data_IF_333734386264
#
_entry.id   IF_333734386264
#
_cell.length_a   1.000
_cell.length_b   1.000
_cell.length_c   1.000
_cell.angle_alpha   90.00
_cell.angle_beta   90.00
_cell.angle_gamma   90.00
#
_symmetry.space_group_name_H-M   'P 1'
#
loop_
_entity.id
_entity.type
_entity.pdbx_description
1 polymer ?
#
# COMPACT_ATOMS: atom_id res chain seq x y z
N UNK A 1 9.02 -16.87 31.22
CA UNK A 1 9.01 -17.35 29.78
C UNK A 1 7.79 -15.95 29.09
N UNK A 2 8.11 -15.09 28.28
CA UNK A 2 7.42 -13.91 27.93
C UNK A 2 6.68 -14.40 26.20
N UNK A 3 5.67 -14.84 26.40
CA UNK A 3 5.42 -15.99 25.67
C UNK A 3 4.44 -14.74 25.07
N UNK A 4 5.31 -13.57 24.11
CA UNK A 4 4.60 -13.09 23.17
C UNK A 4 4.57 -13.65 21.80
N UNK A 5 3.31 -14.09 21.36
CA UNK A 5 3.31 -14.57 20.16
C UNK A 5 3.80 -13.70 18.83
N UNK A 6 4.83 -14.34 18.07
CA UNK A 6 4.92 -12.94 16.96
C UNK A 6 3.89 -12.29 15.99
N UNK A 7 4.09 -10.61 15.80
CA UNK A 7 2.80 -10.29 15.23
C UNK A 7 2.28 -11.00 13.90
N UNK A 8 0.63 -11.09 13.17
CA UNK A 8 0.57 -11.25 12.34
C UNK A 8 1.13 -10.29 11.36
N UNK A 9 1.49 -11.14 10.09
CA UNK A 9 2.07 -9.53 9.01
C UNK A 9 0.45 -10.35 7.38
N UNK A 10 0.48 -8.76 6.91
CA UNK A 10 -1.06 -8.79 5.78
C UNK A 10 -0.38 -8.10 5.33
N UNK A 11 -0.20 -8.43 3.84
CA UNK A 11 0.39 -7.70 2.81
C UNK A 11 -0.97 -7.82 2.17
N UNK A 12 -0.91 -6.55 1.03
CA UNK A 12 -2.71 -6.24 0.36
C UNK A 12 -2.03 -5.81 -0.98
N UNK A 13 -1.71 -5.89 -1.99
CA UNK A 13 -1.46 -6.14 -3.24
C UNK A 13 -2.66 -5.51 -4.15
N UNK A 14 -2.74 -4.20 -4.83
CA UNK A 14 -3.97 -3.73 -6.05
C UNK A 14 -3.11 -3.69 -7.39
N UNK A 15 -3.95 -4.11 -8.21
CA UNK A 15 -3.55 -4.30 -9.32
C UNK A 15 -4.06 -2.90 -10.47
N UNK A 16 -3.06 -3.07 -10.87
CA UNK A 16 -3.10 -1.30 -12.02
C UNK A 16 -3.54 -0.31 -11.20
N UNK A 17 -2.99 -0.28 -9.94
CA UNK A 17 -3.83 1.11 -8.94
C UNK A 17 -2.62 2.39 -9.07
N UNK A 18 -3.08 2.98 -9.72
CA UNK A 18 -2.28 4.56 -9.79
C UNK A 18 -2.74 5.05 -8.69
N UNK A 19 -1.31 6.03 -7.89
CA UNK A 19 -1.41 6.67 -6.67
C UNK A 19 -2.05 7.44 -6.96
N UNK A 20 -2.42 8.60 -7.87
CA UNK A 20 -2.85 9.87 -8.50
C UNK A 20 -4.54 9.48 -8.28
N UNK A 21 -5.35 8.27 -8.06
CA UNK A 21 -6.36 8.16 -7.91
C UNK A 21 -6.62 8.15 -6.34
N UNK A 22 -6.18 8.14 -5.76
CA UNK A 22 -6.25 8.42 -4.21
C UNK A 22 -5.90 9.48 -4.00
N UNK A 23 -6.88 10.60 -2.96
CA UNK A 23 -7.04 11.89 -2.93
C UNK A 23 -5.65 12.05 -1.43
N UNK A 24 -4.99 11.08 -0.96
CA UNK A 24 -3.73 11.07 -0.03
C UNK A 24 -2.59 11.54 -0.78
N UNK A 25 -2.41 11.15 -2.11
CA UNK A 25 -1.73 11.45 -2.98
C UNK A 25 -1.94 12.32 -4.18
N UNK A 26 -3.27 13.35 -4.48
CA UNK A 26 -3.52 13.84 -5.73
C UNK A 26 -4.87 14.73 -4.70
N UNK A 27 -4.72 16.17 -5.52
CA UNK A 27 -6.39 16.92 -4.94
C UNK A 27 -7.28 16.62 -6.13
N UNK A 28 -7.01 16.11 -7.01
CA UNK A 28 -7.77 15.28 -8.29
C UNK A 28 -8.55 14.06 -7.70
N UNK A 29 -8.33 13.29 -6.97
CA UNK A 29 -8.39 11.76 -6.36
C UNK A 29 -9.52 11.44 -5.25
N UNK A 30 -9.92 10.53 -5.81
CA UNK A 30 -11.48 9.66 -5.22
C UNK A 30 -11.19 9.82 -3.47
N UNK A 31 -12.01 9.91 -2.64
CA UNK A 31 -11.82 9.51 -1.09
C UNK A 31 -11.99 7.94 -0.90
N UNK A 32 -10.99 7.38 0.07
CA UNK A 32 -10.46 6.24 -0.14
C UNK A 32 -10.82 5.64 1.89
N UNK A 33 -11.61 6.06 2.12
CA UNK A 33 -11.75 5.99 3.61
C UNK A 33 -11.35 5.13 4.61
N UNK A 34 -11.47 3.65 3.93
CA UNK A 34 -10.54 2.67 4.46
C UNK A 34 -8.69 2.44 4.24
N UNK A 35 -8.33 3.29 3.12
CA UNK A 35 -7.11 2.74 3.35
C UNK A 35 -6.52 4.44 3.88
N UNK A 36 -7.46 5.36 3.65
CA UNK A 36 -7.11 7.31 4.70
C UNK A 36 -6.82 6.81 6.11
N UNK A 37 -7.62 5.58 6.74
CA UNK A 37 -7.40 5.55 8.08
C UNK A 37 -6.28 4.74 8.06
N UNK A 38 -5.41 3.68 7.25
CA UNK A 38 -4.74 3.01 7.03
C UNK A 38 -3.05 4.12 7.05
N UNK A 39 -3.66 5.07 6.52
CA UNK A 39 -2.13 5.93 6.03
C UNK A 39 -2.60 7.14 7.41
N UNK A 40 -3.35 6.75 8.51
CA UNK A 40 -3.34 7.99 9.46
C UNK A 40 -3.19 7.09 10.69
N UNK A 41 -3.08 6.00 10.75
CA UNK A 41 -2.53 5.28 11.86
C UNK A 41 -1.25 4.47 11.46
N UNK A 42 -0.71 4.58 10.53
CA UNK A 42 0.47 4.06 10.00
C UNK A 42 1.62 4.90 9.27
N UNK A 43 2.35 4.35 8.15
CA UNK A 43 3.23 5.54 7.64
C UNK A 43 2.94 5.37 6.11
N UNK A 44 3.06 6.34 5.72
CA UNK A 44 2.76 6.43 4.08
C UNK A 44 3.77 7.03 3.69
N UNK A 45 4.58 5.85 2.29
CA UNK A 45 5.38 6.43 1.48
C UNK A 45 5.10 7.31 0.39
N UNK A 46 5.10 8.34 0.09
CA UNK A 46 5.05 8.86 -0.74
C UNK A 46 6.08 9.41 -2.23
N UNK A 47 7.14 8.24 -2.03
CA UNK A 47 7.77 7.88 -3.41
C UNK A 47 8.41 6.18 -3.34
N UNK A 48 7.41 5.71 -3.43
CA UNK A 48 7.19 4.69 -3.41
C UNK A 48 7.59 3.82 -5.18
N UNK A 49 8.34 2.93 -5.66
CA UNK A 49 8.72 3.00 -7.09
C UNK A 49 8.63 1.48 -7.05
N UNK A 50 7.82 1.14 -7.88
CA UNK A 50 8.12 -0.42 -8.34
C UNK A 50 9.19 -0.72 -9.27
N UNK A 51 9.90 -1.93 -9.34
CA UNK A 51 11.30 -1.87 -9.97
C UNK A 51 10.61 -1.93 -11.26
N UNK A 52 9.77 -2.67 -11.59
CA UNK A 52 9.15 -3.53 -12.71
C UNK A 52 7.72 -2.48 -13.19
N UNK A 53 7.24 -2.05 -14.33
CA UNK A 53 6.32 -1.60 -14.82
C UNK A 53 5.26 -2.42 -15.36
N UNK A 54 5.43 -4.11 -15.72
CA UNK A 54 4.30 -5.09 -16.12
C UNK A 54 3.99 -5.84 -14.55
N UNK A 55 2.85 -5.75 -14.38
CA UNK A 55 2.22 -7.15 -13.31
C UNK A 55 3.07 -7.90 -13.53
N UNK A 56 2.77 -8.60 -14.34
CA UNK A 56 3.36 -10.39 -14.61
C UNK A 56 4.43 -10.13 -13.86
N UNK A 57 5.53 -9.23 -14.19
CA UNK A 57 6.94 -9.57 -13.64
C UNK A 57 7.21 -8.89 -12.42
N UNK A 58 6.32 -8.45 -11.77
CA UNK A 58 6.07 -7.67 -10.43
C UNK A 58 6.24 -9.06 -8.90
N UNK A 59 4.77 -9.59 -9.40
CA UNK A 59 4.36 -10.76 -8.81
C UNK A 59 5.27 -12.05 -8.25
N UNK A 60 6.17 -12.07 -9.32
CA UNK A 60 7.15 -13.39 -9.22
C UNK A 60 7.81 -12.42 -7.88
N UNK A 61 8.15 -11.54 -7.62
CA UNK A 61 9.37 -11.10 -6.45
C UNK A 61 8.92 -10.94 -5.29
N UNK A 62 7.48 -10.84 -5.11
CA UNK A 62 6.92 -10.57 -3.41
C UNK A 62 6.95 -11.83 -2.93
#
# INVERSE_FOLDING_TARGET
MNNKRPPNVLFIMADQMKASILKMYSDIGIDAPGLERLTAEGVRFENAITPHPFASQHEHRL
#
